data_IF_265751744946
#
_entry.id   IF_265751744946
#
_cell.length_a   1.000
_cell.length_b   1.000
_cell.length_c   1.000
_cell.angle_alpha   90.00
_cell.angle_beta   90.00
_cell.angle_gamma   90.00
#
_symmetry.space_group_name_H-M   'P 1'
#
loop_
_entity.id
_entity.type
_entity.pdbx_description
1 polymer ?
#
# COMPACT_ATOMS: atom_id res chain seq x y z
N UNK A 1 3.23 -9.90 18.95
CA UNK A 1 2.22 -11.00 18.42
C UNK A 1 1.77 -10.55 17.11
N UNK A 2 2.12 -11.74 16.01
CA UNK A 2 1.86 -11.39 14.54
C UNK A 2 -0.07 -11.10 14.46
N UNK A 3 -0.45 -9.93 13.72
CA UNK A 3 -1.66 -9.74 13.63
C UNK A 3 -2.55 -10.98 12.86
N UNK A 4 -1.49 -11.39 11.72
CA UNK A 4 -2.21 -12.72 10.88
C UNK A 4 -2.80 -13.42 11.63
N UNK A 5 -1.68 -14.14 12.90
CA UNK A 5 -2.01 -15.22 13.70
C UNK A 5 -3.59 -14.96 14.74
N UNK A 6 -3.76 -13.59 14.63
CA UNK A 6 -4.61 -13.51 15.57
C UNK A 6 -6.01 -13.11 14.66
N UNK A 7 -5.71 -12.99 13.44
CA UNK A 7 -6.97 -13.01 12.36
C UNK A 7 -7.17 -14.55 12.28
N UNK A 8 -6.02 -15.36 12.13
CA UNK A 8 -6.32 -16.81 12.28
C UNK A 8 -7.20 -17.24 13.10
N UNK A 9 -6.50 -17.21 14.52
CA UNK A 9 -7.65 -17.90 15.95
C UNK A 9 -8.96 -16.93 15.58
N UNK A 10 -8.85 -16.37 14.76
CA UNK A 10 -10.71 -15.77 14.96
C UNK A 10 -11.38 -16.10 14.03
N UNK A 11 -10.83 -17.16 12.77
CA UNK A 11 -11.36 -17.49 11.99
C UNK A 11 -11.58 -17.06 10.91
N UNK A 12 -11.01 -15.52 10.82
CA UNK A 12 -10.90 -14.67 9.53
C UNK A 12 -9.69 -14.58 8.79
N UNK A 13 -9.52 -14.50 7.51
CA UNK A 13 -8.56 -13.99 6.66
C UNK A 13 -8.35 -12.11 6.78
N UNK A 14 -6.86 -12.01 6.75
CA UNK A 14 -6.80 -10.66 6.17
C UNK A 14 -5.52 -10.14 5.10
N UNK A 15 -5.40 -9.51 4.62
CA UNK A 15 -4.75 -9.06 3.45
C UNK A 15 -4.12 -7.49 4.01
N UNK A 16 -3.05 -7.20 2.89
CA UNK A 16 -3.39 -5.67 2.46
C UNK A 16 -2.53 -5.45 1.04
N UNK A 17 -3.00 -4.45 0.32
CA UNK A 17 -2.16 -3.97 -0.71
C UNK A 17 -2.11 -2.32 -0.90
N UNK A 18 -0.93 -2.13 -2.27
CA UNK A 18 -0.92 -0.27 -1.90
C UNK A 18 -0.85 -0.18 -3.40
N UNK A 19 -1.62 0.67 -3.52
CA UNK A 19 -1.60 0.90 -4.68
C UNK A 19 -0.94 2.51 -5.22
N UNK A 20 -1.29 3.49 -6.11
CA UNK A 20 -0.63 4.45 -6.50
C UNK A 20 -0.86 5.67 -5.60
N UNK A 21 -2.33 5.62 -5.58
CA UNK A 21 -2.77 6.67 -4.46
C UNK A 21 -3.73 6.31 -3.26
N UNK A 22 -3.52 4.85 -2.90
CA UNK A 22 -4.33 4.35 -1.48
C UNK A 22 -3.62 3.37 -0.87
N UNK A 23 -3.68 2.85 0.12
CA UNK A 23 -3.14 1.45 1.08
C UNK A 23 -4.86 0.95 1.12
N UNK A 24 -5.10 -0.32 1.14
CA UNK A 24 -6.00 -0.83 1.36
C UNK A 24 -5.79 -2.17 2.49
N UNK A 25 -6.46 -2.28 3.91
CA UNK A 25 -6.27 -3.32 4.72
C UNK A 25 -7.70 -3.65 4.39
N UNK A 26 -7.92 -5.23 4.36
CA UNK A 26 -8.95 -5.16 4.40
C UNK A 26 -8.65 -7.00 5.04
N UNK A 27 -10.16 -7.61 6.25
CA UNK A 27 -10.20 -8.90 6.35
C UNK A 27 -11.70 -9.44 6.26
N UNK A 28 -11.89 -10.92 6.05
CA UNK A 28 -13.13 -11.60 5.40
C UNK A 28 -13.03 -12.32 6.83
N UNK A 29 -14.28 -12.37 7.32
CA UNK A 29 -14.70 -13.25 8.42
C UNK A 29 -15.92 -13.74 8.15
N UNK A 30 -16.34 -15.00 8.83
CA UNK A 30 -17.49 -15.49 8.43
C UNK A 30 -18.09 -15.63 9.92
N UNK A 31 -17.21 -15.53 11.08
CA UNK A 31 -17.78 -15.61 12.37
C UNK A 31 -16.69 -14.29 13.11
N UNK A 32 -16.72 -13.72 14.21
CA UNK A 32 -16.14 -12.65 15.20
C UNK A 32 -15.50 -11.86 14.75
N UNK A 33 -16.92 -11.04 13.79
CA UNK A 33 -16.66 -9.70 12.78
C UNK A 33 -16.02 -8.68 13.79
N UNK A 34 -16.59 -8.34 15.00
CA UNK A 34 -16.26 -7.65 15.78
C UNK A 34 -14.91 -7.39 16.24
N UNK A 35 -14.74 -8.69 17.12
CA UNK A 35 -13.16 -8.85 17.57
C UNK A 35 -11.86 -8.60 16.14
N UNK A 36 -12.50 -9.26 15.13
CA UNK A 36 -11.62 -9.34 13.77
C UNK A 36 -11.49 -7.79 13.39
N UNK A 37 -13.30 -6.77 13.34
CA UNK A 37 -12.48 -5.17 13.05
C UNK A 37 -11.83 -4.60 14.55
N UNK A 38 -11.84 -5.59 15.68
CA UNK A 38 -10.96 -4.44 16.67
C UNK A 38 -9.74 -4.91 16.28
N UNK A 39 -9.23 -6.10 16.21
CA UNK A 39 -7.94 -6.32 15.59
C UNK A 39 -7.28 -5.22 14.51
N UNK A 40 -8.04 -4.90 13.40
CA UNK A 40 -7.85 -4.40 12.37
C UNK A 40 -7.51 -3.08 12.81
N UNK A 41 -8.69 -2.28 13.76
CA UNK A 41 -8.54 -1.21 13.75
C UNK A 41 -7.18 -0.55 14.68
N UNK A 42 -7.22 -1.61 16.04
CA UNK A 42 -5.90 -1.40 16.89
C UNK A 42 -4.68 -1.84 15.68
N UNK A 43 -4.51 -2.75 14.83
CA UNK A 43 -3.25 -2.78 13.99
C UNK A 43 -2.87 -1.65 13.17
N UNK A 44 -4.05 -1.38 12.44
CA UNK A 44 -3.17 0.42 11.84
C UNK A 44 -3.48 1.47 12.47
N UNK A 45 -4.21 1.77 13.48
CA UNK A 45 -3.70 3.48 14.33
C UNK A 45 -2.40 2.77 15.36
N UNK A 46 -1.90 1.69 16.17
CA UNK A 46 -0.95 1.16 16.63
C UNK A 46 0.37 0.85 16.39
N UNK A 47 1.09 1.69 15.84
CA UNK A 47 2.12 0.81 14.51
C UNK A 47 3.43 0.68 15.93
N UNK A 48 3.83 -0.27 15.22
CA UNK A 48 5.63 -1.22 16.06
C UNK A 48 6.16 -1.08 15.48
N UNK A 49 7.00 0.27 15.44
CA UNK A 49 8.11 0.27 14.46
C UNK A 49 9.40 0.14 15.30
N UNK A 50 10.03 -0.85 15.62
CA UNK A 50 11.42 -0.93 16.00
C UNK A 50 12.41 -1.15 15.24
N UNK A 51 13.62 -0.85 15.70
CA UNK A 51 14.99 -0.84 14.40
C UNK A 51 15.21 -2.09 14.05
N UNK A 52 14.61 -2.99 14.86
CA UNK A 52 14.98 -4.17 14.99
C UNK A 52 13.78 -5.07 13.81
N UNK A 53 12.93 -4.10 14.45
CA UNK A 53 11.86 -4.99 12.96
C UNK A 53 12.02 -4.24 11.81
N UNK A 54 11.96 -3.47 11.77
CA UNK A 54 12.45 -2.42 10.24
C UNK A 54 13.57 -2.78 10.07
N UNK A 55 14.27 -3.52 10.23
CA UNK A 55 15.67 -3.98 9.34
C UNK A 55 15.65 -5.19 9.00
N UNK A 56 14.30 -6.13 10.04
CA UNK A 56 14.12 -7.53 9.55
C UNK A 56 13.37 -7.46 8.27
N UNK A 57 12.32 -6.30 8.23
CA UNK A 57 11.18 -6.22 7.11
C UNK A 57 11.91 -5.47 5.99
N UNK A 58 12.93 -5.02 5.97
CA UNK A 58 13.66 -4.17 5.12
C UNK A 58 14.31 -5.44 3.99
N UNK A 59 15.20 -6.17 4.96
CA UNK A 59 15.49 -7.37 4.59
C UNK A 59 14.78 -8.57 3.27
N UNK A 60 13.58 -8.91 3.83
CA UNK A 60 12.18 -9.15 3.07
C UNK A 60 12.04 -8.81 2.11
N UNK A 61 11.75 -7.14 1.98
CA UNK A 61 11.36 -5.85 0.79
C UNK A 61 12.42 -5.98 -0.14
N UNK A 62 13.77 -5.92 0.27
CA UNK A 62 14.69 -6.02 -0.86
C UNK A 62 14.65 -6.86 -1.46
N UNK A 63 14.73 -8.41 -0.84
CA UNK A 63 14.67 -9.63 -1.42
C UNK A 63 13.34 -9.56 -2.77
N UNK A 64 12.34 -9.01 -1.84
CA UNK A 64 11.19 -9.13 -3.01
C UNK A 64 11.46 -8.03 -4.13
N UNK A 65 12.09 -7.03 -3.82
CA UNK A 65 12.25 -6.28 -4.91
C UNK A 65 13.24 -6.54 -5.75
N UNK A 66 14.56 -7.92 -5.46
CA UNK A 66 15.55 -8.11 -6.07
C UNK A 66 14.48 -9.45 -7.37
N UNK A 67 13.36 -9.96 -7.00
CA UNK A 67 12.86 -11.15 -7.80
C UNK A 67 11.75 -10.21 -8.80
N UNK A 68 11.05 -8.97 -8.18
CA UNK A 68 10.76 -8.44 -9.49
C UNK A 68 11.31 -7.85 -10.57
N UNK A 69 12.57 -7.49 -10.07
CA UNK A 69 14.03 -6.90 -10.93
C UNK A 69 13.77 -8.05 -12.12
N UNK A 70 13.93 -9.27 -11.39
CA UNK A 70 14.56 -10.53 -12.06
C UNK A 70 12.94 -10.82 -13.08
N UNK A 71 12.07 -10.32 -13.39
CA UNK A 71 10.97 -10.88 -14.04
C UNK A 71 10.75 -9.73 -15.24
N UNK A 72 11.06 -10.39 -16.04
CA UNK A 72 10.80 -9.90 -17.43
C UNK A 72 9.52 -8.74 -17.90
N UNK A 73 8.57 -9.67 -16.77
CA UNK A 73 6.76 -8.87 -17.17
C UNK A 73 6.83 -7.80 -16.42
N UNK A 74 7.53 -7.54 -15.33
CA UNK A 74 7.71 -6.46 -14.41
C UNK A 74 8.45 -5.69 -14.87
N UNK A 75 9.80 -5.88 -15.53
CA UNK A 75 10.84 -5.14 -15.92
C UNK A 75 10.05 -4.49 -17.34
N UNK A 76 9.39 -4.89 -18.19
CA UNK A 76 8.71 -4.43 -19.64
C UNK A 76 7.16 -3.54 -19.27
N UNK A 77 6.39 -4.04 -17.70
CA UNK A 77 5.81 -2.90 -17.23
C UNK A 77 6.15 -1.89 -16.56
N UNK A 78 7.18 -1.59 -15.91
CA UNK A 78 7.82 -0.36 -15.39
C UNK A 78 8.75 0.30 -16.03
N UNK A 79 9.56 -0.26 -17.57
CA UNK A 79 9.52 0.36 -18.86
C UNK A 79 8.44 1.00 -19.57
N UNK A 80 7.76 0.67 -19.70
CA UNK A 80 6.01 1.21 -20.47
C UNK A 80 5.87 2.75 -19.65
N UNK A 81 5.50 2.28 -18.33
CA UNK A 81 5.36 3.78 -17.56
C UNK A 81 5.98 4.74 -17.30
N UNK A 82 7.17 4.42 -17.21
CA UNK A 82 8.44 5.52 -17.73
C UNK A 82 8.38 6.04 -18.91
N UNK A 83 8.19 5.18 -20.02
CA UNK A 83 8.10 6.14 -21.01
C UNK A 83 6.76 6.66 -21.88
N UNK A 84 5.72 6.30 -21.23
CA UNK A 84 4.41 7.02 -21.25
C UNK A 84 4.20 8.41 -20.19
N UNK A 85 4.82 8.19 -18.75
CA UNK A 85 4.72 9.23 -18.08
C UNK A 85 5.97 9.71 -17.50
N UNK A 86 6.23 11.46 -17.47
CA UNK A 86 6.78 12.17 -17.13
C UNK A 86 7.50 12.42 -15.96
N UNK A 87 6.10 12.98 -15.57
CA UNK A 87 6.02 13.71 -14.04
C UNK A 87 5.10 13.12 -13.08
N UNK A 88 4.38 11.99 -13.49
CA UNK A 88 3.11 11.42 -13.24
C UNK A 88 3.47 10.28 -12.10
N UNK A 89 2.70 10.26 -11.11
CA UNK A 89 3.34 9.32 -10.21
C UNK A 89 3.47 7.48 -10.58
N UNK A 90 2.44 7.10 -11.57
CA UNK A 90 2.29 6.20 -12.54
C UNK A 90 3.84 5.90 -12.73
N UNK A 91 4.56 6.81 -12.72
CA UNK A 91 6.37 6.46 -13.28
C UNK A 91 6.94 5.61 -12.50
N UNK A 92 6.56 6.03 -11.15
CA UNK A 92 7.70 5.39 -10.02
C UNK A 92 7.10 4.00 -9.78
N UNK A 93 7.68 3.39 -8.73
CA UNK A 93 7.52 1.86 -8.69
C UNK A 93 7.29 2.18 -7.00
N UNK A 94 5.97 1.64 -6.70
CA UNK A 94 5.12 1.10 -5.40
C UNK A 94 6.41 0.64 -4.21
N UNK A 95 7.06 -0.18 -4.55
CA UNK A 95 8.10 -1.13 -3.64
C UNK A 95 9.40 0.10 -3.21
N UNK A 96 9.29 1.01 -4.34
CA UNK A 96 10.50 2.03 -4.64
C UNK A 96 11.59 1.26 -5.38
N UNK A 97 12.93 1.51 -4.89
CA UNK A 97 14.34 1.53 -5.02
C UNK A 97 14.92 0.83 -4.09
N UNK A 98 16.03 -0.05 -4.61
CA UNK A 98 16.57 -0.89 -3.50
C UNK A 98 17.38 0.36 -2.39
N UNK A 99 17.96 1.29 -3.22
CA UNK A 99 18.48 2.41 -2.30
C UNK A 99 17.64 3.23 -1.39
N UNK A 100 16.27 3.10 -1.86
CA UNK A 100 14.86 3.75 -1.05
C UNK A 100 14.80 3.11 0.29
N UNK A 101 14.46 2.03 0.11
CA UNK A 101 14.36 1.07 0.63
C UNK A 101 15.57 0.81 1.99
N UNK A 102 16.90 0.83 1.67
CA UNK A 102 17.34 0.54 2.46
C UNK A 102 17.90 2.33 3.10
N UNK A 103 17.29 3.23 2.83
CA UNK A 103 17.33 4.83 3.60
C UNK A 103 16.34 4.91 4.63
N UNK A 104 14.60 4.15 4.52
CA UNK A 104 13.50 4.34 4.88
C UNK A 104 14.18 3.37 6.38
N UNK A 105 14.16 5.00 7.65
CA UNK A 105 14.30 4.38 8.84
C UNK A 105 13.14 4.17 9.83
N UNK A 106 12.94 3.79 11.30
CA UNK A 106 11.80 3.96 12.18
C UNK A 106 10.90 5.52 12.21
N UNK A 107 11.73 6.18 12.33
CA UNK A 107 11.37 7.00 12.71
C UNK A 107 10.99 8.01 11.50
N UNK A 108 10.92 8.11 10.10
CA UNK A 108 10.25 8.21 9.00
C UNK A 108 9.29 7.35 8.79
N UNK A 109 9.36 5.70 10.00
CA UNK A 109 8.02 5.32 9.09
C UNK A 109 6.79 5.83 10.57
N UNK A 110 7.79 6.44 11.63
CA UNK A 110 6.62 7.12 12.40
C UNK A 110 6.12 8.68 11.75
N UNK A 111 6.85 8.86 10.99
CA UNK A 111 6.49 10.46 10.84
C UNK A 111 5.68 10.44 9.55
N UNK A 112 5.62 9.18 8.85
CA UNK A 112 4.96 8.93 7.64
C UNK A 112 3.44 8.37 8.18
N UNK A 113 3.23 7.23 8.91
CA UNK A 113 1.74 7.02 10.08
C UNK A 113 0.94 8.34 10.43
N UNK A 114 1.98 8.95 11.65
CA UNK A 114 1.23 10.02 11.70
C UNK A 114 1.11 10.88 10.38
N UNK A 115 1.12 11.24 9.18
CA UNK A 115 0.90 12.16 8.27
C UNK A 115 0.10 11.33 7.88
N UNK A 116 -0.02 10.33 7.57
CA UNK A 116 -1.47 9.84 6.38
C UNK A 116 -2.04 9.02 7.18
N UNK A 117 -1.86 7.98 8.31
CA UNK A 117 -3.03 7.04 9.00
C UNK A 117 -3.90 8.03 10.10
N UNK A 118 -4.58 8.95 9.27
CA UNK A 118 -5.46 9.67 10.34
C UNK A 118 -6.95 9.26 9.76
N UNK A 119 -7.93 8.44 10.90
CA UNK A 119 -9.35 8.85 10.29
C UNK A 119 -10.16 9.55 9.47
N UNK A 120 -9.57 10.92 9.41
CA UNK A 120 -10.03 11.94 8.48
C UNK A 120 -9.90 11.93 6.89
N UNK A 121 -8.49 10.37 7.09
CA UNK A 121 -7.97 10.50 5.69
C UNK A 121 -8.36 8.55 5.19
N UNK A 122 -9.14 8.42 6.05
CA UNK A 122 -9.46 6.83 5.49
C UNK A 122 -11.54 7.03 5.78
N UNK A 123 -11.44 5.87 4.62
CA UNK A 123 -12.75 5.40 4.67
C UNK A 123 -12.42 4.13 4.56
N UNK A 124 -13.65 3.54 5.73
CA UNK A 124 -13.87 2.31 5.96
C UNK A 124 -15.61 2.07 5.28
N UNK A 125 -15.34 0.81 4.53
CA UNK A 125 -16.42 -0.32 3.99
C UNK A 125 -16.75 -1.60 4.49
N UNK A 126 -18.01 -1.81 5.22
CA UNK A 126 -18.19 -2.95 5.71
C UNK A 126 -19.27 -3.26 4.72
N UNK A 127 -19.25 -5.06 4.31
CA UNK A 127 -20.42 -5.80 3.56
C UNK A 127 -20.50 -7.25 4.11
N UNK A 128 -21.81 -7.29 4.67
CA UNK A 128 -22.12 -8.19 5.03
C UNK A 128 -23.48 -8.56 6.14
N UNK A 129 -23.30 -9.66 6.93
CA UNK A 129 -24.74 -9.86 7.78
C UNK A 129 -23.69 -9.39 9.16
N UNK A 130 -24.10 -8.00 9.64
CA UNK A 130 -23.44 -7.12 11.21
C UNK A 130 -24.31 -6.53 11.55
N UNK A 131 -24.34 -6.04 12.87
CA UNK A 131 -24.61 -5.13 13.61
C UNK A 131 -24.09 -3.57 13.22
N UNK A 132 -24.54 -2.84 12.81
CA UNK A 132 -24.35 -1.36 12.46
C UNK A 132 -23.58 -0.66 13.92
N UNK A 133 -24.30 -0.77 15.00
CA UNK A 133 -24.48 0.06 16.26
C UNK A 133 -23.50 -0.72 17.22
N UNK A 134 -23.37 -2.22 17.48
CA UNK A 134 -21.99 -2.61 17.08
C UNK A 134 -20.82 -2.29 17.08
N UNK A 135 -20.83 -2.01 15.71
CA UNK A 135 -19.29 -1.77 14.78
C UNK A 135 -19.23 -0.19 15.06
N UNK A 136 -20.47 0.71 15.06
CA UNK A 136 -20.03 2.08 15.75
C UNK A 136 -19.37 1.91 17.25
N UNK A 137 -19.77 1.35 17.39
CA UNK A 137 -19.40 0.98 19.24
C UNK A 137 -18.28 0.88 19.33
N UNK A 138 -17.58 -0.43 18.35
CA UNK A 138 -16.50 -0.86 18.45
C UNK A 138 -15.18 0.56 17.92
N UNK A 139 -15.50 1.73 16.99
CA UNK A 139 -14.99 2.35 15.91
C UNK A 139 -14.76 3.47 17.17
N UNK A 140 -15.92 3.91 18.33
CA UNK A 140 -15.80 4.58 19.27
C UNK A 140 -14.27 4.44 20.11
N UNK A 141 -14.02 3.24 20.70
CA UNK A 141 -13.72 3.01 21.06
C UNK A 141 -12.31 2.46 21.17
N UNK A 142 -11.71 1.75 19.78
CA UNK A 142 -10.36 1.74 19.29
C UNK A 142 -9.98 2.83 18.02
N UNK A 143 -10.88 3.97 17.95
CA UNK A 143 -10.19 5.46 16.76
C UNK A 143 -9.67 6.17 17.72
N UNK A 144 -8.42 6.87 17.71
CA UNK A 144 -7.56 7.80 18.01
C UNK A 144 -8.87 9.08 18.34
N UNK A 145 -9.50 9.49 19.54
CA UNK A 145 -9.98 10.62 19.97
C UNK A 145 -9.39 11.88 19.34
N UNK A 146 -7.66 11.96 19.37
CA UNK A 146 -7.50 13.73 18.72
C UNK A 146 -7.24 13.77 17.76
N UNK A 147 -7.63 12.77 16.51
CA UNK A 147 -6.91 12.70 14.89
C UNK A 147 -8.19 13.12 14.08
N UNK A 148 -9.06 13.83 14.84
CA UNK A 148 -10.40 14.00 13.82
C UNK A 148 -10.45 15.38 13.25
N UNK A 149 -9.39 16.05 13.68
CA UNK A 149 -8.77 17.46 13.03
C UNK A 149 -8.29 17.28 11.44
N UNK A 150 -9.66 17.19 10.79
CA UNK A 150 -9.41 17.15 9.38
C UNK A 150 -7.94 18.23 8.46
N UNK A 151 -7.03 17.60 8.33
CA UNK A 151 -5.50 18.48 7.29
C UNK A 151 -6.77 18.92 6.26
N UNK A 152 -6.04 20.20 5.64
CA UNK A 152 -6.32 20.87 4.53
C UNK A 152 -6.17 19.82 3.10
N UNK A 153 -7.05 19.03 2.73
CA UNK A 153 -6.64 18.25 1.63
C UNK A 153 -6.38 19.40 0.71
N UNK A 154 -5.19 19.76 0.01
CA UNK A 154 -4.32 19.86 -1.55
C UNK A 154 -5.03 18.51 -1.97
N UNK A 155 -5.64 19.12 -2.78
CA UNK A 155 -5.66 18.17 -4.40
C UNK A 155 -4.42 17.81 -4.74
N UNK A 156 -4.29 16.45 -4.58
CA UNK A 156 -2.88 15.69 -5.41
C UNK A 156 -3.04 15.87 -6.65
N UNK A 157 -2.08 17.05 -7.30
CA UNK A 157 -2.07 17.10 -8.92
C UNK A 157 -1.40 16.10 -9.25
N UNK A 158 -1.59 15.19 -9.93
CA UNK A 158 -1.09 14.70 -10.92
C UNK A 158 -0.97 14.81 -12.13
N UNK A 159 0.34 15.76 -12.67
CA UNK A 159 0.08 15.85 -14.28
C UNK A 159 -0.10 14.66 -15.14
N UNK A 160 -1.03 14.52 -15.61
CA UNK A 160 -1.34 13.33 -17.16
C UNK A 160 -1.50 14.26 -18.03
N UNK A 161 -0.10 14.55 -18.94
CA UNK A 161 -0.44 15.60 -20.19
C UNK A 161 -0.38 13.74 -21.76
N UNK A 162 -1.24 14.12 -22.17
CA UNK A 162 -1.21 13.76 -22.84
C UNK A 162 -0.26 13.02 -24.32
N UNK A 163 0.70 14.04 -24.18
CA UNK A 163 2.41 13.23 -24.44
C UNK A 163 2.74 12.00 -23.90
N UNK A 164 3.47 11.10 -24.50
CA UNK A 164 4.31 9.96 -23.95
C UNK A 164 5.50 10.96 -23.91
N UNK A 165 6.26 10.80 -23.09
CA UNK A 165 7.62 11.40 -22.93
C UNK A 165 8.73 10.14 -23.92
N UNK A 166 8.08 9.09 -24.19
CA UNK A 166 9.27 8.39 -25.36
C UNK A 166 7.96 7.66 -26.29
N UNK A 167 8.37 7.22 -27.26
CA UNK A 167 7.68 7.02 -28.17
C UNK A 167 7.59 5.93 -28.64
N UNK A 168 8.85 5.07 -28.34
CA UNK A 168 9.46 4.00 -27.98
C UNK A 168 10.74 3.62 -26.96
N UNK A 169 10.94 2.69 -26.25
CA UNK A 169 12.20 2.39 -25.74
C UNK A 169 12.38 0.80 -25.37
N UNK A 170 13.62 0.58 -25.27
CA UNK A 170 13.97 -0.65 -25.15
C UNK A 170 14.80 -1.02 -24.06
N UNK A 171 14.40 -2.49 -23.82
CA UNK A 171 15.07 -2.93 -22.00
C UNK A 171 15.70 -4.19 -22.81
N UNK A 172 16.60 -4.66 -22.84
CA UNK A 172 17.07 -5.74 -22.35
C UNK A 172 17.51 -6.51 -21.52
N UNK A 173 16.88 -8.14 -21.29
CA UNK A 173 16.62 -9.14 -20.47
C UNK A 173 17.19 -10.54 -20.96
N UNK A 174 17.60 -11.12 -20.11
CA UNK A 174 17.67 -12.65 -20.27
C UNK A 174 17.01 -13.25 -20.37
N UNK A 175 16.28 -13.38 -21.71
CA UNK A 175 14.98 -14.12 -22.39
C UNK A 175 15.03 -14.71 -23.73
N UNK A 176 14.09 -15.90 -23.03
CA UNK A 176 14.09 -16.35 -25.17
C UNK A 176 13.35 -16.07 -25.95
N UNK A 177 12.39 -15.10 -25.61
CA UNK A 177 11.58 -15.15 -26.59
C UNK A 177 11.01 -13.10 -26.01
N UNK A 178 11.34 -12.30 -27.68
CA UNK A 178 11.14 -11.25 -26.89
C UNK A 178 9.69 -10.71 -26.70
N UNK A 179 9.41 -9.99 -25.63
CA UNK A 179 8.10 -9.34 -25.32
C UNK A 179 8.21 -7.77 -25.48
N UNK A 180 6.93 -7.61 -26.40
CA UNK A 180 6.23 -6.15 -26.21
C UNK A 180 5.22 -5.94 -25.81
N UNK A 181 5.47 -4.67 -25.25
CA UNK A 181 3.95 -4.13 -24.67
C UNK A 181 3.76 -2.38 -25.14
N UNK A 182 2.25 -2.54 -25.14
CA UNK A 182 2.24 -1.03 -25.69
C UNK A 182 1.30 -0.51 -24.60
N UNK A 183 1.33 1.16 -24.94
CA UNK A 183 0.55 1.84 -23.83
C UNK A 183 -0.12 2.81 -24.57
N UNK A 184 -1.46 2.86 -24.45
CA UNK A 184 -2.41 3.75 -24.87
C UNK A 184 -2.90 4.61 -23.40
N UNK A 185 -2.36 6.27 -23.62
CA UNK A 185 -3.46 7.43 -22.66
C UNK A 185 -4.67 6.92 -23.22
N UNK A 186 -5.66 7.33 -22.19
CA UNK A 186 -7.38 7.74 -22.04
C UNK A 186 -7.08 9.11 -22.55
N UNK A 187 -8.38 9.84 -22.93
CA UNK A 187 -8.22 11.11 -23.05
C UNK A 187 -9.18 11.37 -21.42
#
# INVERSE_FOLDING_TARGET
>A
EDVFLKFSRLGASANAYTGTDRTCYFFSASENIEESLAVMMKSIFSPYFTKANVKKEKGIILQELKMYLDDPGETISRALMRAMYEKSRLREDICGSISSVKSISDRELFEAHNTFYLPSNMILSLCGHFDPDRVLAILDRTLPQTLFTRPEKKPLEDPLPPQCRKRSDRVYADITTPVVAIGIKGT
#
